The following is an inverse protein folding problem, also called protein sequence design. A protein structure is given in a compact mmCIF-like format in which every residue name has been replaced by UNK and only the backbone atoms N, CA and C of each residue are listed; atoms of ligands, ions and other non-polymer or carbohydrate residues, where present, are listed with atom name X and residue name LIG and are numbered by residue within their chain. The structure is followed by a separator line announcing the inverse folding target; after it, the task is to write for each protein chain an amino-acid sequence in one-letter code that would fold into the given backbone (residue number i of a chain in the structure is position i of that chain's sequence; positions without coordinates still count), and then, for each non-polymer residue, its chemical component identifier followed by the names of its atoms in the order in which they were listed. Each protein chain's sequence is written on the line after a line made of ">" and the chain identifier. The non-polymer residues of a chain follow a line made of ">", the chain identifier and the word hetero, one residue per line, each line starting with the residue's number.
data_IF_458075172510
#
_entry.id   IF_458075172510
#
_cell.length_a   1.000
_cell.length_b   1.000
_cell.length_c   1.000
_cell.angle_alpha   90.00
_cell.angle_beta   90.00
_cell.angle_gamma   90.00
#
_symmetry.space_group_name_H-M   'P 1'
#
loop_
_entity.id
_entity.type
_entity.pdbx_description
1 polymer ?
#
# COMPACT_ATOMS: atom_id res chain seq x y z
N UNK A 1 -32.38 9.43 -33.13
CA UNK A 1 -31.12 9.84 -33.55
C UNK A 1 -30.36 10.83 -32.38
N UNK A 2 -30.10 10.91 -31.52
CA UNK A 2 -28.44 11.41 -31.35
C UNK A 2 -28.15 9.58 -30.76
N UNK A 3 -26.79 9.84 -30.46
CA UNK A 3 -25.24 8.49 -30.32
C UNK A 3 -25.42 8.16 -29.15
N UNK A 4 -25.45 6.57 -29.41
CA UNK A 4 -25.02 5.51 -28.31
C UNK A 4 -23.55 5.88 -27.96
N UNK A 5 -23.22 6.41 -26.74
CA UNK A 5 -21.43 6.78 -26.18
C UNK A 5 -21.35 5.19 -25.29
N UNK A 6 -20.75 4.71 -25.88
CA UNK A 6 -19.60 3.49 -24.86
C UNK A 6 -19.67 3.51 -23.72
N UNK A 7 -19.46 3.63 -22.43
CA UNK A 7 -19.34 3.32 -20.97
C UNK A 7 -17.57 2.60 -21.71
N UNK A 8 -16.77 3.28 -21.33
CA UNK A 8 -15.48 2.85 -21.06
C UNK A 8 -15.25 1.62 -19.68
N UNK A 9 -14.11 0.94 -19.95
CA UNK A 9 -13.94 0.12 -18.86
C UNK A 9 -12.98 0.41 -17.58
N UNK A 10 -13.19 0.30 -16.84
CA UNK A 10 -12.72 1.02 -14.82
C UNK A 10 -12.19 -0.06 -14.25
N UNK A 11 -10.62 0.28 -13.67
CA UNK A 11 -10.77 -0.77 -12.60
C UNK A 11 -10.64 -0.04 -11.57
N UNK A 12 -10.76 -1.12 -10.41
CA UNK A 12 -11.29 -1.23 -9.24
C UNK A 12 -10.28 0.20 -7.84
N UNK A 13 -11.23 0.79 -8.14
CA UNK A 13 -11.31 1.57 -6.17
C UNK A 13 -12.59 1.98 -6.36
N UNK A 14 -13.55 0.86 -5.86
CA UNK A 14 -14.29 0.28 -5.00
C UNK A 14 -15.02 1.93 -3.97
N UNK A 15 -15.97 3.04 -4.07
CA UNK A 15 -17.23 2.40 -4.29
C UNK A 15 -18.14 3.38 -4.11
N UNK A 16 -19.70 3.84 -4.55
CA UNK A 16 -20.48 4.46 -4.76
C UNK A 16 -21.94 4.14 -5.58
N UNK A 17 -22.77 4.24 -4.71
CA UNK A 17 -24.04 3.54 -4.55
C UNK A 17 -25.44 3.88 -5.58
N UNK A 18 -25.58 3.36 -6.58
CA UNK A 18 -27.26 3.21 -7.26
C UNK A 18 -28.12 3.38 -6.29
N UNK A 19 -29.03 5.21 -6.76
CA UNK A 19 -30.25 4.92 -6.11
C UNK A 19 -31.26 4.63 -7.20
N UNK A 20 -32.44 4.14 -6.78
CA UNK A 20 -33.42 3.20 -7.84
C UNK A 20 -34.18 4.53 -7.94
N UNK A 21 -34.93 3.72 -8.41
CA UNK A 21 -36.25 4.66 -9.20
C UNK A 21 -37.56 3.62 -10.59
N UNK A 22 -38.50 3.46 -10.59
CA UNK A 22 -39.01 2.61 -11.02
C UNK A 22 -39.86 3.05 -12.27
N UNK A 23 -40.07 1.49 -13.35
CA UNK A 23 -41.11 2.02 -14.17
C UNK A 23 -41.03 2.53 -15.57
N UNK A 24 -41.30 1.68 -16.87
CA UNK A 24 -42.22 0.58 -17.13
C UNK A 24 -41.70 -0.06 -18.39
N UNK A 25 -42.94 -1.49 -18.25
CA UNK A 25 -42.99 -2.42 -19.10
C UNK A 25 -42.59 -2.14 -20.48
N UNK A 26 -42.20 -2.97 -21.37
CA UNK A 26 -42.53 -3.72 -23.14
C UNK A 26 -41.52 -4.53 -23.06
N UNK A 27 -42.54 -5.90 -23.70
CA UNK A 27 -42.18 -7.04 -23.65
C UNK A 27 -40.77 -7.28 -24.95
N UNK A 28 -39.84 -7.85 -25.22
CA UNK A 28 -39.34 -8.35 -26.16
C UNK A 28 -38.44 -9.72 -25.89
N UNK A 29 -38.08 -10.48 -27.01
CA UNK A 29 -38.04 -12.25 -26.81
C UNK A 29 -37.30 -12.25 -26.78
N UNK A 30 -36.95 -13.66 -25.98
CA UNK A 30 -35.94 -14.91 -26.24
C UNK A 30 -34.44 -14.48 -25.64
N UNK A 31 -34.08 -14.31 -24.21
CA UNK A 31 -33.20 -14.83 -23.71
C UNK A 31 -33.30 -16.17 -23.17
N UNK A 32 -32.23 -16.49 -23.68
CA UNK A 32 -31.58 -18.16 -23.08
C UNK A 32 -31.17 -17.74 -21.68
N UNK A 33 -32.06 -18.13 -20.87
CA UNK A 33 -31.95 -18.12 -19.51
C UNK A 33 -30.95 -19.06 -18.72
N UNK A 34 -29.77 -19.06 -19.34
CA UNK A 34 -29.18 -20.15 -18.65
C UNK A 34 -28.39 -18.95 -17.19
N UNK A 35 -28.08 -19.44 -15.94
CA UNK A 35 -27.42 -18.36 -15.31
C UNK A 35 -26.21 -18.64 -15.70
N UNK A 36 -25.33 -17.27 -15.44
CA UNK A 36 -24.14 -17.00 -16.05
C UNK A 36 -23.06 -18.67 -14.74
N UNK A 37 -22.71 -19.18 -15.80
CA UNK A 37 -21.44 -19.97 -15.09
C UNK A 37 -21.03 -19.73 -13.80
N UNK A 38 -20.79 -20.22 -12.85
CA UNK A 38 -20.71 -20.00 -11.66
C UNK A 38 -18.50 -19.89 -11.89
N UNK A 39 -17.97 -18.66 -11.61
CA UNK A 39 -16.78 -18.33 -11.58
C UNK A 39 -16.28 -19.64 -10.84
N UNK A 40 -15.26 -20.15 -11.87
CA UNK A 40 -14.48 -21.41 -11.79
C UNK A 40 -13.02 -21.01 -11.66
N UNK A 41 -11.98 -21.01 -10.36
CA UNK A 41 -10.69 -20.71 -10.36
C UNK A 41 -10.05 -21.35 -11.82
N UNK A 42 -8.78 -20.73 -12.61
CA UNK A 42 -7.92 -20.96 -13.32
C UNK A 42 -6.34 -21.33 -12.62
N UNK A 43 -5.79 -21.89 -13.31
CA UNK A 43 -4.36 -22.79 -12.81
C UNK A 43 -3.70 -21.60 -12.58
N UNK A 44 -2.87 -21.16 -12.00
CA UNK A 44 -1.37 -20.72 -11.80
C UNK A 44 -0.07 -21.29 -11.08
N UNK A 45 1.00 -21.16 -12.16
CA UNK A 45 1.95 -21.59 -11.46
C UNK A 45 2.80 -20.78 -11.46
N UNK A 46 3.70 -21.05 -10.41
CA UNK A 46 5.52 -20.47 -9.85
C UNK A 46 6.32 -20.66 -10.87
N UNK A 47 7.15 -19.30 -11.31
CA UNK A 47 8.04 -19.34 -12.29
C UNK A 47 9.46 -20.19 -11.68
N UNK A 48 9.60 -21.04 -12.75
CA UNK A 48 10.46 -21.73 -12.49
C UNK A 48 12.16 -21.16 -12.38
N UNK A 49 13.30 -21.23 -11.22
CA UNK A 49 14.12 -21.06 -11.17
C UNK A 49 14.47 -19.78 -10.74
N UNK A 50 13.24 -19.11 -10.17
CA UNK A 50 13.72 -17.95 -9.30
C UNK A 50 14.32 -18.16 -7.36
N UNK A 51 14.80 -17.25 -6.96
CA UNK A 51 14.62 -17.42 -5.56
C UNK A 51 13.13 -17.55 -5.10
N UNK A 52 12.93 -18.33 -3.98
CA UNK A 52 11.45 -18.54 -3.81
C UNK A 52 11.40 -17.83 -2.38
N UNK A 53 10.00 -17.03 -1.86
CA UNK A 53 9.51 -16.73 -0.77
C UNK A 53 9.84 -17.45 0.76
N UNK A 54 9.24 -18.52 0.43
CA UNK A 54 9.54 -19.68 1.66
C UNK A 54 10.98 -20.25 2.20
N UNK A 55 11.77 -20.47 0.84
CA UNK A 55 12.98 -20.56 0.92
C UNK A 55 13.87 -19.41 1.71
N UNK A 56 13.28 -18.03 1.49
CA UNK A 56 13.87 -16.73 1.80
C UNK A 56 13.31 -16.97 3.64
N UNK A 57 12.24 -16.96 3.92
CA UNK A 57 11.61 -17.18 5.19
C UNK A 57 12.49 -18.16 5.71
N UNK A 58 13.00 -19.45 5.13
CA UNK A 58 13.48 -20.42 6.32
C UNK A 58 14.80 -20.28 6.47
N UNK A 59 15.32 -19.32 5.84
CA UNK A 59 16.74 -18.85 5.89
C UNK A 59 16.76 -17.79 6.89
N UNK A 60 15.40 -17.04 7.21
CA UNK A 60 15.32 -16.28 7.95
C UNK A 60 15.43 -16.28 9.44
N UNK A 61 14.07 -17.57 9.10
CA UNK A 61 13.95 -18.60 10.59
C UNK A 61 15.48 -18.81 10.88
N UNK A 62 15.97 -19.74 10.26
CA UNK A 62 17.47 -20.51 10.79
C UNK A 62 18.39 -19.00 11.07
N UNK A 63 18.68 -17.89 10.89
CA UNK A 63 19.21 -16.71 11.31
C UNK A 63 18.71 -16.35 12.49
N UNK A 64 17.37 -16.12 12.35
CA UNK A 64 16.66 -15.36 13.71
C UNK A 64 17.36 -16.34 15.14
N UNK A 65 17.13 -18.08 14.89
CA UNK A 65 17.42 -19.22 15.75
C UNK A 65 18.92 -18.99 16.06
N UNK A 66 19.66 -18.22 14.82
CA UNK A 66 21.08 -18.52 15.19
C UNK A 66 21.39 -17.22 16.06
N UNK A 67 21.08 -15.79 15.95
CA UNK A 67 20.72 -14.70 16.76
C UNK A 67 20.49 -15.18 17.77
N UNK A 68 19.19 -15.79 18.44
CA UNK A 68 18.83 -16.13 19.77
C UNK A 68 19.96 -16.97 20.73
N UNK A 69 20.25 -17.59 19.89
CA UNK A 69 21.94 -18.66 20.65
C UNK A 69 22.88 -17.56 20.78
N UNK A 70 23.17 -16.37 20.18
CA UNK A 70 24.29 -16.08 20.18
C UNK A 70 24.04 -14.95 21.17
N UNK A 71 22.66 -14.43 21.53
CA UNK A 71 22.53 -13.74 22.36
C UNK A 71 22.27 -14.13 23.93
N UNK A 72 22.03 -15.63 23.91
CA UNK A 72 22.58 -15.75 25.34
C UNK A 72 23.44 -16.18 25.47
N UNK A 73 24.15 -16.54 24.36
CA UNK A 73 25.83 -16.70 24.69
C UNK A 73 26.58 -15.59 24.88
N UNK A 74 26.06 -14.08 24.58
CA UNK A 74 26.80 -13.11 24.58
C UNK A 74 25.93 -11.98 25.73
N UNK A 75 25.54 -12.70 26.77
CA UNK A 75 24.46 -11.51 27.69
C UNK A 75 24.43 -10.21 27.86
N UNK A 76 26.21 -10.28 27.48
CA UNK A 76 26.35 -7.96 27.72
C UNK A 76 26.58 -7.58 26.41
N UNK A 77 26.31 -7.98 25.21
CA UNK A 77 25.84 -7.43 23.71
C UNK A 77 24.47 -7.01 23.29
N UNK A 78 24.57 -5.52 23.55
CA UNK A 78 22.57 -5.29 22.91
C UNK A 78 23.36 -5.23 21.28
N UNK A 79 24.00 -5.72 20.45
CA UNK A 79 24.40 -5.68 19.18
C UNK A 79 23.90 -6.94 18.55
N UNK A 80 24.26 -7.39 19.27
CA UNK A 80 23.69 -8.95 19.16
C UNK A 80 21.92 -8.76 18.84
N UNK A 81 21.42 -8.40 19.97
CA UNK A 81 20.27 -8.12 20.26
C UNK A 81 19.34 -7.41 19.09
N UNK A 82 20.41 -6.10 18.53
CA UNK A 82 19.76 -5.13 17.30
C UNK A 82 20.15 -5.99 16.86
N UNK A 83 20.71 -7.11 15.69
CA UNK A 83 20.49 -7.31 14.69
C UNK A 83 19.30 -8.92 14.72
N UNK A 84 19.18 -9.06 15.53
CA UNK A 84 17.94 -10.57 16.53
C UNK A 84 16.66 -9.13 15.65
N UNK A 85 16.53 -7.72 17.00
CA UNK A 85 15.40 -7.23 16.26
C UNK A 85 15.15 -6.78 15.04
N UNK A 86 16.33 -6.15 14.05
CA UNK A 86 16.39 -6.08 12.57
C UNK A 86 15.62 -7.38 11.58
N UNK A 87 16.26 -9.11 12.07
CA UNK A 87 15.59 -9.89 11.74
C UNK A 87 14.16 -10.10 11.48
N UNK A 88 13.51 -9.60 12.89
CA UNK A 88 12.31 -9.75 13.44
C UNK A 88 11.98 -8.66 12.34
N UNK A 89 11.75 -7.66 12.14
CA UNK A 89 11.39 -6.43 11.25
C UNK A 89 11.66 -6.97 9.89
N UNK A 90 12.55 -7.42 9.55
CA UNK A 90 12.76 -7.88 7.98
C UNK A 90 11.67 -9.26 7.88
N UNK A 91 11.45 -10.06 8.82
CA UNK A 91 10.53 -11.25 8.48
C UNK A 91 9.07 -10.53 8.61
N UNK A 92 8.81 -9.62 9.23
CA UNK A 92 7.26 -9.22 9.45
C UNK A 92 7.02 -8.34 8.32
N UNK A 93 7.87 -7.86 7.32
CA UNK A 93 7.89 -7.14 6.09
C UNK A 93 7.73 -8.05 5.03
N UNK A 94 8.49 -9.29 5.08
CA UNK A 94 8.05 -10.34 3.94
C UNK A 94 6.80 -11.06 4.88
N UNK A 95 6.21 -11.55 5.35
CA UNK A 95 5.12 -12.00 6.38
C UNK A 95 3.74 -10.96 6.27
N UNK A 96 3.94 -10.01 6.52
CA UNK A 96 2.73 -9.09 6.70
C UNK A 96 2.24 -9.54 8.35
N UNK A 97 3.42 -10.16 9.22
CA UNK A 97 2.43 -10.45 10.97
C UNK A 97 3.52 -9.72 11.39
N UNK A 98 2.51 -9.16 12.40
CA UNK A 98 2.45 -8.26 13.64
C UNK A 98 3.26 -8.86 14.72
N UNK A 99 3.21 -10.11 14.96
CA UNK A 99 3.58 -10.76 16.14
C UNK A 99 5.55 -10.93 15.79
N UNK A 100 6.09 -10.49 15.02
CA UNK A 100 7.33 -10.27 14.31
C UNK A 100 7.68 -8.94 14.49
N UNK A 101 7.05 -7.91 14.84
CA UNK A 101 7.07 -6.65 14.60
C UNK A 101 7.35 -6.97 16.60
N UNK A 102 6.57 -7.25 17.06
CA UNK A 102 6.26 -7.54 18.80
C UNK A 102 7.24 -8.49 19.02
N UNK A 103 8.12 -9.19 18.51
CA UNK A 103 9.71 -9.45 19.03
C UNK A 103 10.99 -8.93 18.72
N UNK A 104 10.49 -8.30 17.28
CA UNK A 104 11.75 -6.99 17.26
C UNK A 104 11.61 -5.74 18.42
N UNK A 105 10.41 -5.56 19.13
CA UNK A 105 9.87 -4.50 20.13
C UNK A 105 10.99 -5.30 21.26
N UNK A 106 10.61 -6.39 21.76
CA UNK A 106 11.02 -7.31 22.81
C UNK A 106 12.75 -7.42 22.50
N UNK A 107 13.02 -7.73 21.50
CA UNK A 107 14.63 -7.37 21.34
C UNK A 107 15.04 -6.06 21.35
N UNK A 108 14.69 -5.28 21.13
CA UNK A 108 15.20 -3.65 21.11
C UNK A 108 14.65 -2.97 22.54
N UNK A 109 13.92 -3.96 23.41
CA UNK A 109 13.79 -3.66 24.63
C UNK A 109 14.84 -3.76 25.92
N UNK A 110 15.59 -5.28 25.19
CA UNK A 110 16.47 -5.78 25.97
C UNK A 110 17.87 -5.31 25.36
N UNK A 111 17.66 -5.07 24.64
CA UNK A 111 19.22 -4.40 24.00
C UNK A 111 19.69 -3.20 25.07
N UNK A 112 18.16 -2.42 24.89
CA UNK A 112 18.58 -1.08 25.38
C UNK A 112 18.68 -1.41 26.86
N UNK A 113 17.83 -2.68 27.69
CA UNK A 113 18.08 -2.65 29.07
C UNK A 113 20.07 -2.69 29.14
N UNK A 114 20.55 -2.93 28.04
CA UNK A 114 22.25 -4.55 28.30
C UNK A 114 22.81 -2.93 27.47
N UNK A 115 22.51 -2.09 27.07
CA UNK A 115 22.95 -0.76 26.18
C UNK A 115 23.62 0.26 27.69
N UNK A 116 24.79 0.75 27.65
CA UNK A 116 24.78 1.83 28.52
C UNK A 116 24.43 3.01 28.59
N UNK A 117 23.95 4.08 29.22
CA UNK A 117 23.38 5.52 29.01
C UNK A 117 24.12 5.93 27.97
N UNK A 118 23.07 6.80 26.60
CA UNK A 118 23.53 7.45 25.79
C UNK A 118 24.16 6.29 24.34
N UNK A 119 23.93 4.71 24.78
CA UNK A 119 24.05 3.98 23.61
C UNK A 119 22.69 3.24 23.42
N UNK A 120 22.15 2.21 22.41
CA UNK A 120 21.35 1.69 22.28
C UNK A 120 21.64 1.56 21.24
N UNK A 121 20.23 1.16 20.27
CA UNK A 121 19.49 0.41 18.86
C UNK A 121 18.42 1.68 18.20
N UNK A 122 19.08 3.02 19.11
CA UNK A 122 18.00 3.73 18.57
C UNK A 122 17.28 4.16 16.67
N UNK A 123 18.32 4.38 16.27
CA UNK A 123 18.02 4.11 14.77
C UNK A 123 17.20 3.16 14.42
N UNK A 124 17.55 1.67 14.61
CA UNK A 124 16.93 0.58 14.78
C UNK A 124 15.18 0.89 15.41
N UNK A 125 15.40 0.75 16.58
CA UNK A 125 14.12 1.54 16.74
C UNK A 125 12.86 2.19 16.01
N UNK A 126 14.04 3.46 16.15
CA UNK A 126 12.86 4.41 14.87
C UNK A 126 12.50 3.92 13.59
N UNK A 127 13.59 2.93 12.84
CA UNK A 127 12.51 2.20 11.75
C UNK A 127 11.35 1.21 12.16
N UNK A 128 11.35 0.53 13.47
CA UNK A 128 10.47 -0.35 13.82
C UNK A 128 9.15 0.43 14.42
N UNK A 129 9.54 1.43 14.97
CA UNK A 129 8.75 2.72 15.22
C UNK A 129 7.26 2.69 14.22
N UNK A 130 8.37 3.59 12.89
CA UNK A 130 8.31 3.91 11.88
C UNK A 130 6.83 2.74 11.17
N UNK A 131 7.49 1.49 11.04
CA UNK A 131 6.85 0.28 10.37
C UNK A 131 5.44 -0.14 11.05
N UNK A 132 5.53 0.59 12.57
CA UNK A 132 4.49 0.59 13.52
C UNK A 132 3.26 1.45 13.44
N UNK A 133 3.98 2.72 12.63
CA UNK A 133 3.63 3.93 12.60
C UNK A 133 3.27 4.71 13.88
N UNK A 134 4.09 4.64 14.76
CA UNK A 134 4.23 5.67 15.86
C UNK A 134 4.95 6.30 15.62
N UNK A 135 4.86 6.89 14.73
CA UNK A 135 5.46 8.55 14.16
C UNK A 135 6.03 8.83 15.00
N UNK A 136 5.64 9.83 16.20
CA UNK A 136 6.15 10.66 17.39
C UNK A 136 6.93 9.78 17.81
N UNK A 137 7.27 8.50 18.30
CA UNK A 137 8.15 7.65 19.16
C UNK A 137 9.37 7.54 17.69
N UNK A 138 9.10 7.00 16.63
CA UNK A 138 9.98 7.21 15.79
C UNK A 138 11.31 8.11 15.70
N UNK A 139 10.15 9.72 15.70
CA UNK A 139 11.07 11.19 15.53
C UNK A 139 11.83 10.89 16.57
N UNK A 140 11.25 11.07 18.42
CA UNK A 140 11.89 10.56 19.32
C UNK A 140 13.59 9.60 19.52
N UNK A 141 13.39 8.90 18.46
CA UNK A 141 14.24 7.79 18.53
C UNK A 141 15.30 8.43 17.85
N UNK A 142 15.15 9.32 16.24
CA UNK A 142 15.89 9.59 15.61
C UNK A 142 16.66 10.61 16.35
N UNK A 143 16.56 11.52 16.77
CA UNK A 143 17.03 12.85 17.68
C UNK A 143 17.62 12.06 18.70
N UNK A 144 17.28 11.22 19.23
CA UNK A 144 18.30 10.31 20.42
C UNK A 144 19.72 9.81 19.32
N UNK A 145 19.38 8.69 18.34
CA UNK A 145 20.00 8.68 17.26
C UNK A 145 21.28 9.89 17.21
N UNK A 146 20.84 10.88 16.58
CA UNK A 146 21.69 12.43 16.60
C UNK A 146 22.68 12.81 17.78
N UNK A 147 22.43 12.57 19.18
CA UNK A 147 23.43 12.75 20.39
C UNK A 147 23.89 12.29 19.95
N UNK A 148 24.78 10.95 19.29
CA UNK A 148 25.87 10.14 19.19
C UNK A 148 27.46 11.32 19.00
N UNK A 149 28.02 11.16 19.42
CA UNK A 149 29.62 11.67 18.88
C UNK A 149 29.86 11.68 17.98
N UNK A 150 29.92 10.50 17.13
CA UNK A 150 30.36 10.50 15.89
C UNK A 150 29.16 9.19 15.19
N UNK A 151 29.43 9.77 14.00
CA UNK A 151 28.21 9.68 12.87
C UNK A 151 28.53 9.61 11.84
N UNK A 152 28.95 8.29 10.92
CA UNK A 152 29.25 8.19 9.74
C UNK A 152 28.50 8.83 8.49
N UNK A 153 29.00 8.88 7.48
CA UNK A 153 28.15 9.54 6.27
C UNK A 153 26.81 8.44 6.55
N UNK A 154 26.83 7.03 6.29
CA UNK A 154 25.97 6.24 6.10
C UNK A 154 24.59 6.23 7.11
N UNK A 155 24.92 6.52 8.47
CA UNK A 155 24.27 6.39 9.65
C UNK A 155 23.52 7.91 9.51
N UNK A 156 23.98 8.85 8.99
CA UNK A 156 23.51 10.62 9.14
C UNK A 156 22.56 10.37 7.93
N UNK A 157 22.86 10.07 6.91
CA UNK A 157 21.80 9.76 5.50
C UNK A 157 20.71 8.70 6.01
N UNK A 158 20.79 7.78 6.64
CA UNK A 158 20.04 6.86 7.09
C UNK A 158 18.83 7.40 7.86
N UNK A 159 19.35 8.46 8.54
CA UNK A 159 18.66 9.38 9.89
C UNK A 159 18.13 10.23 8.78
N UNK A 160 18.40 11.06 8.22
CA UNK A 160 17.74 11.93 7.42
C UNK A 160 16.87 11.62 6.14
N UNK A 161 16.82 10.19 5.89
CA UNK A 161 15.86 9.68 5.02
C UNK A 161 14.71 9.24 5.79
N UNK A 162 14.81 8.49 6.91
CA UNK A 162 13.52 8.18 7.71
C UNK A 162 13.01 9.84 8.41
N UNK A 163 13.75 10.87 8.53
CA UNK A 163 13.09 11.61 8.94
C UNK A 163 12.13 12.83 7.95
N UNK A 164 12.62 12.27 6.58
CA UNK A 164 12.25 12.41 5.14
C UNK A 164 10.74 11.96 5.21
N UNK A 165 11.27 10.43 5.39
CA UNK A 165 9.89 9.79 5.08
C UNK A 165 8.66 10.09 6.62
N UNK A 166 9.18 10.29 7.53
CA UNK A 166 8.30 11.14 8.82
C UNK A 166 7.34 12.02 8.49
N UNK A 167 8.03 12.85 7.63
CA UNK A 167 8.03 14.20 7.01
C UNK A 167 6.87 14.13 5.58
N UNK A 168 7.15 13.26 5.16
CA UNK A 168 6.21 12.24 4.06
C UNK A 168 5.00 11.94 4.64
N UNK A 169 4.70 11.06 5.51
CA UNK A 169 3.67 10.69 6.29
C UNK A 169 2.57 11.64 6.71
N UNK A 170 3.77 12.97 7.51
CA UNK A 170 2.86 13.82 8.08
C UNK A 170 1.85 14.73 7.08
N UNK A 171 2.40 14.59 5.28
CA UNK A 171 1.97 15.39 4.72
C UNK A 171 2.66 16.31 3.68
N UNK A 172 4.30 16.44 4.71
CA UNK A 172 4.84 17.73 3.76
C UNK A 172 5.89 17.40 3.48
N UNK A 173 4.96 16.97 1.79
CA UNK A 173 6.31 16.83 0.68
C UNK A 173 7.44 17.38 0.41
N UNK A 174 7.56 18.57 0.47
CA UNK A 174 8.13 19.62 0.61
C UNK A 174 9.52 19.47 1.33
N UNK A 175 9.48 19.71 2.49
CA UNK A 175 10.56 18.92 3.73
C UNK A 175 10.77 17.70 3.96
N UNK A 176 9.99 16.72 3.47
CA UNK A 176 10.64 14.94 2.72
C UNK A 176 11.38 15.43 1.54
N UNK A 177 11.47 16.00 0.52
CA UNK A 177 11.84 15.94 -0.54
C UNK A 177 12.99 16.75 -0.14
N UNK A 178 13.46 17.47 0.61
CA UNK A 178 14.35 18.04 1.24
C UNK A 178 15.58 17.45 1.85
N UNK A 179 14.51 16.95 2.83
CA UNK A 179 15.51 15.65 3.74
C UNK A 179 15.95 14.54 3.26
N UNK A 180 15.81 14.06 2.07
CA UNK A 180 15.91 12.64 1.22
C UNK A 180 17.22 13.12 0.09
N UNK A 181 16.71 14.48 -0.73
CA UNK A 181 18.17 14.85 -1.24
C UNK A 181 18.97 15.10 -0.21
N UNK A 182 19.09 15.67 0.90
CA UNK A 182 20.28 15.53 1.49
C UNK A 182 20.92 14.60 2.32
N UNK A 183 20.04 13.14 2.53
CA UNK A 183 20.23 11.77 2.43
C UNK A 183 21.00 11.44 1.51
N UNK A 184 20.57 11.21 0.10
CA UNK A 184 21.08 10.77 -1.16
C UNK A 184 22.61 11.38 -0.98
N UNK A 185 22.79 12.99 -1.10
CA UNK A 185 23.66 13.60 -1.22
C UNK A 185 24.58 13.13 -0.31
N UNK A 186 24.40 13.05 0.61
CA UNK A 186 25.58 12.63 2.18
C UNK A 186 25.92 11.22 1.46
N UNK A 187 25.24 10.47 1.28
CA UNK A 187 25.09 8.98 0.96
C UNK A 187 24.57 8.17 -0.38
N UNK A 188 24.92 8.24 -1.01
CA UNK A 188 24.60 7.84 -2.34
C UNK A 188 24.06 6.65 -2.09
N UNK A 189 23.17 5.54 -2.49
CA UNK A 189 22.68 3.91 -2.12
C UNK A 189 21.55 3.63 -2.53
N UNK A 190 20.75 2.31 -3.39
CA UNK A 190 19.54 1.90 -3.52
C UNK A 190 18.64 2.87 -2.46
N UNK A 191 18.53 2.32 -1.13
CA UNK A 191 17.60 2.98 -0.21
C UNK A 191 17.27 4.64 -0.05
N UNK A 192 18.43 5.24 -0.16
CA UNK A 192 18.24 6.57 -0.36
C UNK A 192 17.41 6.94 -1.93
N UNK A 193 18.02 6.08 -2.92
CA UNK A 193 17.41 6.45 -4.30
C UNK A 193 16.20 6.15 -4.09
N UNK A 194 15.61 5.42 -3.73
CA UNK A 194 14.41 4.59 -3.79
C UNK A 194 13.42 5.46 -2.82
N UNK A 195 13.39 6.02 -1.48
CA UNK A 195 13.21 7.04 -0.96
C UNK A 195 12.78 8.64 -1.85
N UNK A 196 14.06 8.91 -2.60
CA UNK A 196 13.78 10.09 -3.43
C UNK A 196 12.56 9.59 -4.40
N UNK A 197 13.00 8.31 -4.97
CA UNK A 197 11.67 8.30 -5.88
C UNK A 197 10.25 8.29 -5.25
N UNK A 198 9.90 7.61 -4.09
CA UNK A 198 8.92 7.45 -3.07
C UNK A 198 8.38 9.10 -3.29
N UNK A 199 8.97 9.77 -2.44
CA UNK A 199 8.77 11.26 -2.61
C UNK A 199 8.34 11.98 -3.84
N UNK A 200 9.11 11.75 -5.04
CA UNK A 200 8.68 12.56 -6.19
C UNK A 200 7.65 12.05 -6.58
N UNK A 201 7.05 10.95 -6.35
CA UNK A 201 5.96 10.24 -6.75
C UNK A 201 4.46 10.53 -6.00
N UNK A 202 4.97 10.71 -4.72
CA UNK A 202 3.53 11.54 -3.98
C UNK A 202 3.52 12.82 -4.01
N UNK A 203 4.92 13.86 -4.89
CA UNK A 203 4.60 15.41 -5.56
C UNK A 203 4.22 15.02 -6.91
N UNK A 204 3.58 13.94 -7.11
CA UNK A 204 3.27 14.12 -8.52
C UNK A 204 4.49 13.79 -9.91
N UNK A 205 5.61 13.98 -9.53
CA UNK A 205 7.02 13.88 -10.35
C UNK A 205 7.01 12.24 -10.50
N UNK A 206 6.09 11.90 -11.67
CA UNK A 206 5.96 9.85 -11.87
C UNK A 206 7.26 9.58 -12.78
N UNK A 207 7.95 10.67 -13.40
CA UNK A 207 8.86 10.19 -14.46
C UNK A 207 10.19 10.15 -13.83
N UNK A 208 10.10 11.21 -12.73
CA UNK A 208 11.49 11.12 -12.42
C UNK A 208 11.51 10.09 -10.84
N UNK A 209 10.40 9.67 -10.63
CA UNK A 209 10.16 8.44 -9.49
C UNK A 209 10.54 7.12 -10.12
N UNK A 210 9.97 6.76 -11.30
CA UNK A 210 10.07 5.54 -12.23
C UNK A 210 11.70 5.52 -12.88
N UNK A 211 12.62 6.42 -13.17
CA UNK A 211 13.66 6.80 -13.16
C UNK A 211 14.61 6.29 -11.64
N UNK A 212 13.95 7.11 -10.92
CA UNK A 212 14.67 6.68 -9.05
C UNK A 212 14.60 5.10 -9.37
N UNK A 213 13.64 4.19 -8.93
CA UNK A 213 13.34 2.98 -8.76
C UNK A 213 14.35 2.44 -9.75
N UNK A 214 14.12 2.70 -11.06
CA UNK A 214 15.02 2.17 -11.68
C UNK A 214 17.08 2.17 -11.46
N UNK A 215 17.16 3.67 -11.24
CA UNK A 215 18.53 3.69 -10.76
C UNK A 215 18.61 2.87 -9.25
N UNK A 216 17.63 2.71 -8.66
CA UNK A 216 17.67 2.10 -7.37
C UNK A 216 18.22 0.65 -7.29
N UNK A 217 17.41 -0.12 -7.94
CA UNK A 217 17.54 -1.60 -8.75
C UNK A 217 19.03 -1.21 -9.46
N UNK A 218 19.41 -0.64 -10.33
CA UNK A 218 20.94 -0.38 -10.95
C UNK A 218 22.63 -0.63 -9.77
N UNK A 219 22.11 0.20 -8.80
CA UNK A 219 22.96 0.60 -7.65
C UNK A 219 22.88 -0.86 -6.48
N UNK A 220 22.13 -1.74 -6.61
CA UNK A 220 21.89 -3.09 -5.51
C UNK A 220 22.64 -3.96 -6.43
N UNK A 221 23.47 -4.71 -5.55
CA UNK A 221 24.04 -5.73 -5.83
C UNK A 221 24.48 -6.66 -4.72
N UNK A 222 23.25 -6.41 -3.76
CA UNK A 222 23.24 -7.56 -2.84
C UNK A 222 22.77 -8.77 -3.34
N UNK A 223 22.63 -9.87 -2.35
CA UNK A 223 22.59 -11.47 -2.45
C UNK A 223 20.85 -11.42 -1.89
N UNK A 224 20.13 -10.30 -1.09
CA UNK A 224 18.84 -10.37 -0.68
C UNK A 224 18.01 -10.11 -1.97
N UNK A 225 17.12 -11.16 -2.69
CA UNK A 225 16.23 -10.97 -3.48
C UNK A 225 14.97 -10.49 -3.26
N UNK A 226 14.73 -10.30 -1.86
CA UNK A 226 13.59 -9.32 -2.08
C UNK A 226 13.86 -7.81 -2.56
N UNK A 227 14.54 -7.30 -1.90
CA UNK A 227 15.03 -6.04 -1.98
C UNK A 227 14.71 -5.98 -3.74
N UNK A 228 15.29 -6.27 -4.78
CA UNK A 228 14.95 -6.14 -6.17
C UNK A 228 13.53 -6.35 -6.27
N UNK A 229 12.88 -7.26 -5.64
CA UNK A 229 11.32 -7.64 -5.80
C UNK A 229 10.54 -6.54 -5.82
N UNK A 230 11.09 -6.28 -4.72
CA UNK A 230 10.37 -5.00 -4.18
C UNK A 230 10.33 -3.26 -4.46
N UNK A 231 11.35 -3.07 -5.05
CA UNK A 231 11.87 -2.01 -6.48
C UNK A 231 10.84 -2.37 -7.62
N UNK A 232 10.99 -3.61 -7.83
CA UNK A 232 9.78 -3.78 -9.22
C UNK A 232 8.44 -3.55 -9.11
N UNK A 233 8.33 -4.37 -7.56
CA UNK A 233 6.86 -3.91 -6.85
C UNK A 233 6.03 -2.73 -7.10
N UNK A 234 7.38 -1.81 -6.84
CA UNK A 234 6.94 0.00 -6.48
C UNK A 234 7.14 0.22 -7.66
N UNK A 235 7.67 -0.18 -8.93
CA UNK A 235 7.42 0.52 -10.59
C UNK A 235 5.80 -0.44 -10.78
N UNK A 236 5.78 -1.59 -10.53
CA UNK A 236 4.65 -2.03 -10.80
C UNK A 236 3.19 -0.91 -10.37
N UNK A 237 3.15 -0.68 -8.93
CA UNK A 237 2.50 0.47 -8.38
C UNK A 237 2.05 1.41 -9.25
N UNK A 238 3.17 2.12 -9.06
CA UNK A 238 3.74 3.28 -10.34
C UNK A 238 2.66 3.31 -11.46
N UNK A 239 2.79 2.12 -12.26
CA UNK A 239 2.24 2.45 -13.25
C UNK A 239 0.96 2.01 -12.81
N UNK A 240 0.00 1.10 -12.34
CA UNK A 240 -0.89 0.90 -11.92
C UNK A 240 -1.92 1.96 -11.54
N UNK A 241 -1.02 3.14 -11.32
CA UNK A 241 -1.72 4.49 -11.04
C UNK A 241 -1.48 5.49 -11.81
N UNK A 242 -0.72 4.76 -13.36
CA UNK A 242 -1.17 5.28 -14.11
C UNK A 242 -2.46 5.17 -15.27
N UNK A 243 -2.67 3.88 -14.47
CA UNK A 243 -3.78 3.18 -14.94
C UNK A 243 -3.28 2.67 -16.44
N UNK A 244 -1.86 1.98 -16.36
CA UNK A 244 -0.94 1.47 -17.68
C UNK A 244 -0.74 -0.10 -17.05
N UNK A 245 -2.08 -0.95 -17.00
CA UNK A 245 -2.07 -2.48 -16.40
C UNK A 245 -0.77 -3.18 -17.15
N UNK A 246 -0.72 -2.99 -18.30
CA UNK A 246 0.60 -3.76 -19.31
C UNK A 246 1.66 -3.32 -18.64
N UNK A 247 2.44 -2.08 -18.51
CA UNK A 247 3.28 -1.80 -17.91
C UNK A 247 3.60 -2.40 -16.53
N UNK A 248 2.41 -1.96 -15.54
CA UNK A 248 2.44 -2.79 -14.33
C UNK A 248 2.46 -4.30 -14.09
N UNK A 249 2.14 -5.16 -15.41
CA UNK A 249 1.75 -6.33 -15.15
C UNK A 249 3.22 -6.36 -15.77
N UNK A 250 4.10 -6.02 -16.35
CA UNK A 250 5.34 -6.41 -16.67
C UNK A 250 6.57 -6.30 -15.68
N UNK A 251 6.03 -5.44 -14.87
CA UNK A 251 7.12 -5.13 -13.74
C UNK A 251 6.58 -6.15 -12.43
N UNK A 252 5.43 -6.25 -12.40
CA UNK A 252 5.39 -7.53 -11.35
C UNK A 252 5.50 -8.65 -11.66
N UNK A 253 5.31 -9.29 -12.81
CA UNK A 253 6.17 -10.76 -13.35
C UNK A 253 8.10 -10.19 -13.03
N UNK A 254 8.45 -9.26 -13.57
CA UNK A 254 9.88 -8.99 -13.20
C UNK A 254 10.10 -9.04 -11.77
N UNK A 255 9.26 -8.64 -10.39
CA UNK A 255 9.53 -9.28 -9.43
C UNK A 255 9.05 -10.09 -8.91
N UNK A 256 8.17 -11.17 -9.73
CA UNK A 256 8.09 -12.57 -9.09
C UNK A 256 9.07 -13.60 -9.87
N UNK A 257 9.97 -12.68 -10.76
CA UNK A 257 10.89 -13.39 -10.84
C UNK A 257 12.08 -13.36 -10.13
N UNK A 258 11.65 -12.41 -9.69
CA UNK A 258 13.14 -12.04 -8.40
C UNK A 258 12.66 -12.62 -7.03
N UNK A 259 12.02 -12.83 -6.34
CA UNK A 259 11.36 -13.65 -5.37
C UNK A 259 10.32 -14.06 -5.72
N UNK A 260 9.63 -15.51 -5.84
CA UNK A 260 8.63 -16.32 -6.97
C UNK A 260 7.77 -16.57 -5.00
N UNK A 261 6.58 -16.59 -5.39
CA UNK A 261 5.70 -17.13 -4.33
C UNK A 261 5.47 -15.80 -3.44
N UNK A 262 6.14 -14.85 -3.28
CA UNK A 262 5.76 -13.20 -2.33
C UNK A 262 4.38 -12.79 -2.76
N UNK A 263 3.92 -13.28 -1.98
CA UNK A 263 1.98 -12.71 -1.52
C UNK A 263 1.55 -11.36 -2.32
N UNK A 264 2.66 -10.44 -1.67
CA UNK A 264 2.50 -9.28 -2.01
C UNK A 264 2.95 -8.56 -3.59
N UNK A 265 3.55 -9.57 -4.20
CA UNK A 265 4.02 -9.04 -5.90
C UNK A 265 2.46 -10.12 -6.22
N UNK A 266 2.34 -11.42 -5.37
CA UNK A 266 0.93 -12.49 -6.72
C UNK A 266 -0.06 -11.60 -6.56
N UNK A 267 -0.88 -10.58 -5.28
CA UNK A 267 -2.16 -10.22 -5.44
C UNK A 267 -1.94 -8.81 -6.55
N UNK A 268 -0.87 -8.14 -6.74
CA UNK A 268 -1.15 -7.05 -7.45
C UNK A 268 -0.72 -7.75 -9.21
N UNK A 269 -0.48 -9.19 -9.59
CA UNK A 269 -0.41 -9.57 -10.39
C UNK A 269 -2.05 -10.05 -10.56
N UNK A 270 -2.64 -10.58 -9.97
CA UNK A 270 -3.60 -11.08 -9.52
C UNK A 270 -5.07 -9.84 -9.88
N UNK A 271 -4.72 -8.06 -9.40
CA UNK A 271 -5.80 -7.57 -9.66
C UNK A 271 -5.47 -7.26 -10.93
N UNK A 272 -4.03 -6.82 -11.63
CA UNK A 272 -4.06 -6.36 -12.91
C UNK A 272 -4.94 -7.63 -13.88
N UNK A 273 -4.41 -8.79 -13.74
CA UNK A 273 -5.35 -9.84 -13.92
C UNK A 273 -6.79 -9.75 -14.42
N UNK A 274 -7.56 -9.06 -13.22
CA UNK A 274 -8.48 -9.01 -13.20
C UNK A 274 -8.90 -7.70 -14.16
N UNK A 275 -8.02 -6.92 -14.31
CA UNK A 275 -8.32 -5.39 -15.02
C UNK A 275 -8.12 -5.97 -17.09
N UNK A 276 -7.23 -6.80 -16.86
CA UNK A 276 -7.36 -7.01 -18.36
C UNK A 276 -8.30 -8.29 -18.66
N UNK A 277 -9.20 -8.88 -18.02
CA UNK A 277 -10.09 -9.61 -18.21
C UNK A 277 -9.43 -10.64 -18.29
N UNK A 278 -9.16 -11.27 -17.25
CA UNK A 278 -8.29 -12.42 -17.01
C UNK A 278 -8.96 -13.05 -15.48
N UNK A 279 -10.18 -12.92 -15.34
CA UNK A 279 -10.40 -13.24 -13.55
C UNK A 279 -10.71 -14.55 -13.49
N UNK A 280 -10.80 -15.51 -14.46
CA UNK A 280 -10.81 -16.98 -13.55
C UNK A 280 -9.39 -17.21 -13.55
N UNK A 281 -8.37 -16.65 -13.88
CA UNK A 281 -6.51 -16.81 -13.56
C UNK A 281 -6.40 -16.14 -12.10
N UNK A 282 -7.05 -14.80 -12.43
CA UNK A 282 -6.88 -13.70 -11.38
C UNK A 282 -7.70 -14.74 -9.78
N UNK A 283 -8.87 -15.23 -9.83
CA UNK A 283 -9.61 -16.04 -8.83
C UNK A 283 -8.57 -17.15 -8.52
N UNK A 284 -8.43 -17.88 -9.26
CA UNK A 284 -7.46 -18.60 -9.02
C UNK A 284 -5.79 -18.38 -7.62
N UNK A 285 -5.35 -17.46 -8.06
CA UNK A 285 -4.32 -16.66 -7.60
C UNK A 285 -4.51 -16.14 -6.18
N UNK A 286 -5.58 -15.53 -5.93
CA UNK A 286 -6.50 -15.18 -4.80
C UNK A 286 -6.83 -16.33 -4.13
N UNK A 287 -7.17 -17.07 -4.31
CA UNK A 287 -7.78 -18.34 -3.05
C UNK A 287 -6.04 -19.06 -2.94
N UNK A 288 -4.98 -19.26 -4.28
CA UNK A 288 -3.94 -19.78 -3.72
C UNK A 288 -3.33 -18.95 -2.53
N UNK A 289 -3.32 -17.20 -2.72
CA UNK A 289 -2.84 -16.28 -1.50
C UNK A 289 -3.29 -16.47 -0.39
N UNK A 290 -4.74 -16.68 -0.51
CA UNK A 290 -5.85 -16.54 0.77
C UNK A 290 -5.40 -17.69 1.85
N UNK A 291 -5.11 -19.22 1.14
CA UNK A 291 -4.61 -20.56 1.60
C UNK A 291 -3.84 -20.33 2.35
N UNK A 292 -2.71 -19.12 1.79
CA UNK A 292 -1.00 -19.40 2.64
C UNK A 292 -1.16 -18.11 3.48
N UNK A 293 -2.24 -17.49 3.43
CA UNK A 293 -1.76 -15.55 4.21
C UNK A 293 -3.36 -15.44 5.06
N UNK A 294 -4.37 -16.34 5.28
CA UNK A 294 -5.56 -15.80 5.63
C UNK A 294 -5.89 -14.36 5.58
N UNK A 295 -4.87 -13.56 4.60
CA UNK A 295 -5.34 -12.19 4.74
C UNK A 295 -6.72 -11.93 4.20
N UNK A 296 -7.23 -10.93 4.64
CA UNK A 296 -8.33 -10.63 4.73
C UNK A 296 -8.73 -9.27 3.58
N UNK A 297 -7.72 -8.72 2.94
CA UNK A 297 -7.69 -7.95 1.89
C UNK A 297 -8.01 -8.79 0.40
N UNK A 298 -7.44 -10.18 0.20
CA UNK A 298 -7.88 -10.63 -0.60
C UNK A 298 -9.11 -11.69 -0.78
N UNK A 299 -9.37 -11.90 0.83
CA UNK A 299 -11.39 -12.34 0.60
C UNK A 299 -11.91 -10.92 0.12
N UNK A 300 -11.23 -9.57 0.45
CA UNK A 300 -12.21 -8.86 -0.35
C UNK A 300 -12.45 -8.78 -1.62
N UNK A 301 -11.47 -9.52 -2.32
CA UNK A 301 -10.76 -9.53 -3.43
C UNK A 301 -11.81 -10.03 -4.31
N UNK A 302 -11.68 -11.04 -3.87
CA UNK A 302 -12.43 -12.22 -4.19
C UNK A 302 -14.11 -11.65 -4.16
N UNK A 303 -14.93 -11.46 -2.71
CA UNK A 303 -15.66 -11.09 -3.15
C UNK A 303 -16.34 -9.71 -4.27
N UNK A 304 -15.41 -8.77 -4.38
CA UNK A 304 -15.63 -7.92 -5.34
C UNK A 304 -15.70 -8.98 -6.65
N UNK A 305 -14.77 -9.65 -6.77
CA UNK A 305 -14.92 -10.27 -8.58
C UNK A 305 -16.33 -11.21 -8.45
N UNK A 306 -16.84 -11.59 -7.56
CA UNK A 306 -18.23 -12.69 -7.42
C UNK A 306 -18.90 -11.33 -7.63
N UNK A 307 -19.23 -10.27 -6.83
CA UNK A 307 -20.38 -8.81 -7.32
C UNK A 307 -19.97 -8.66 -8.89
N UNK A 308 -18.95 -8.14 -9.17
CA UNK A 308 -18.71 -8.37 -10.62
C UNK A 308 -19.40 -9.08 -11.54
N UNK A 309 -19.00 -10.04 -11.28
CA UNK A 309 -19.55 -10.88 -12.53
C UNK A 309 -21.26 -11.14 -12.07
N UNK A 310 -21.47 -10.67 -10.47
CA UNK A 310 -23.37 -10.61 -10.52
C UNK A 310 -23.36 -12.15 -9.35
N UNK A 311 -22.80 -12.41 -8.97
CA UNK A 311 -22.82 -13.80 -7.78
C UNK A 311 -22.79 -13.45 -6.58
N UNK A 312 -23.61 -12.58 -5.97
CA UNK A 312 -23.59 -11.71 -4.60
C UNK A 312 -23.93 -13.02 -3.65
N UNK A 313 -24.45 -14.19 -3.78
CA UNK A 313 -24.58 -15.48 -2.71
C UNK A 313 -22.78 -15.66 -2.68
N UNK A 314 -22.05 -15.99 -3.49
CA UNK A 314 -20.82 -16.53 -3.15
C UNK A 314 -19.88 -15.27 -3.06
N UNK A 315 -20.15 -14.05 -3.24
CA UNK A 315 -19.29 -12.64 -2.54
C UNK A 315 -19.37 -12.76 -0.95
N UNK A 316 -20.71 -13.36 -0.60
CA UNK A 316 -20.85 -12.72 0.94
C UNK A 316 -20.75 -13.67 2.11
N UNK A 317 -19.74 -14.92 2.02
CA UNK A 317 -19.43 -15.23 2.74
C UNK A 317 -17.53 -14.94 2.99
N UNK A 318 -16.95 -13.95 1.74
CA UNK A 318 -15.72 -13.49 1.74
C UNK A 318 -15.98 -12.18 2.12
N UNK A 319 -17.16 -11.50 2.64
CA UNK A 319 -17.61 -10.21 2.79
C UNK A 319 -17.70 -10.13 4.40
N UNK A 320 -17.72 -11.72 5.09
CA UNK A 320 -18.39 -11.84 6.44
C UNK A 320 -17.21 -12.53 6.81
N UNK A 321 -16.36 -12.79 6.00
CA UNK A 321 -15.00 -13.73 6.80
C UNK A 321 -13.78 -12.73 6.42
N UNK A 322 -13.59 -11.57 5.94
CA UNK A 322 -12.90 -10.24 5.86
C UNK A 322 -13.37 -9.35 7.03
N UNK A 323 -14.11 -9.28 6.94
CA UNK A 323 -15.14 -8.25 8.17
C UNK A 323 -14.47 -8.62 9.81
N UNK A 324 -14.57 -10.29 9.83
CA UNK A 324 -14.38 -10.60 11.09
C UNK A 324 -12.83 -10.82 11.20
N UNK A 325 -12.06 -11.04 10.55
CA UNK A 325 -10.54 -10.82 10.35
C UNK A 325 -9.96 -9.33 10.35
N UNK A 326 -10.53 -8.27 9.76
CA UNK A 326 -10.41 -6.98 10.14
C UNK A 326 -11.19 -6.36 11.52
N UNK A 327 -11.91 -6.77 12.08
CA UNK A 327 -12.70 -6.52 13.43
C UNK A 327 -11.51 -7.11 14.68
N UNK A 328 -11.07 -8.56 14.54
CA UNK A 328 -10.35 -9.14 14.77
C UNK A 328 -8.16 -8.12 14.84
N UNK A 329 -7.90 -8.07 14.13
CA UNK A 329 -6.80 -7.32 13.95
C UNK A 329 -6.84 -6.08 14.31
N UNK A 330 -8.56 -5.54 14.13
CA UNK A 330 -8.30 -3.70 15.06
C UNK A 330 -8.63 -3.50 16.21
N UNK A 331 -8.90 -5.05 17.06
CA UNK A 331 -9.17 -5.54 18.57
C UNK A 331 -7.62 -5.74 18.95
N UNK A 332 -6.51 -5.90 18.36
CA UNK A 332 -5.31 -6.42 18.47
C UNK A 332 -4.80 -5.08 18.78
N UNK A 333 -4.38 -4.35 17.27
CA UNK A 333 -3.29 -3.53 16.58
C UNK A 333 -4.10 -2.59 16.06
N UNK A 334 -5.23 -1.62 16.72
CA UNK A 334 -5.91 -0.30 15.63
C UNK A 334 -5.07 0.17 14.67
N UNK A 335 -3.38 0.43 15.51
CA UNK A 335 -2.95 1.55 14.47
C UNK A 335 -2.94 0.96 13.16
N UNK A 336 -2.23 -0.12 13.29
CA UNK A 336 -1.96 -1.26 11.98
C UNK A 336 -3.30 -1.57 10.96
N UNK A 337 -4.35 -2.02 11.76
CA UNK A 337 -5.32 -2.54 10.73
C UNK A 337 -6.24 -1.37 10.11
N UNK A 338 -5.99 -0.15 10.68
CA UNK A 338 -7.08 0.62 10.67
C UNK A 338 -7.12 1.41 9.07
N UNK A 339 -5.55 1.52 8.69
CA UNK A 339 -5.72 1.84 6.74
C UNK A 339 -6.20 0.71 6.04
N UNK A 340 -5.85 -0.33 6.21
CA UNK A 340 -6.47 -2.00 5.74
C UNK A 340 -7.65 -2.33 5.99
N UNK A 341 -8.07 -2.15 7.02
CA UNK A 341 -9.74 -2.31 7.29
C UNK A 341 -10.84 -1.15 6.68
N UNK A 342 -10.32 -0.16 6.55
CA UNK A 342 -11.28 1.04 6.03
C UNK A 342 -11.05 0.89 4.44
N UNK A 343 -10.72 0.26 3.41
CA UNK A 343 -11.01 -0.12 2.67
C UNK A 343 -12.23 -1.09 2.16
N UNK A 344 -12.35 -2.33 2.83
CA UNK A 344 -13.20 -3.28 3.38
C UNK A 344 -14.48 -2.06 3.25
N UNK A 345 -14.75 -1.13 4.63
CA UNK A 345 -15.87 -0.52 5.02
C UNK A 345 -16.83 0.47 3.96
N UNK A 346 -15.65 0.91 3.40
CA UNK A 346 -16.22 2.03 2.09
C UNK A 346 -16.05 1.12 1.40
N UNK A 347 -15.90 -0.06 0.98
CA UNK A 347 -17.03 -1.26 -0.05
C UNK A 347 -17.83 -1.99 0.73
N UNK A 348 -18.36 -2.88 1.42
CA UNK A 348 -18.89 -3.56 1.83
C UNK A 348 -19.52 -3.65 3.33
N UNK A 349 -19.46 -2.63 4.14
CA UNK A 349 -19.22 -2.30 5.01
C UNK A 349 -20.51 -1.02 5.41
N UNK A 350 -20.74 -0.74 6.57
CA UNK A 350 -21.48 0.25 6.94
C UNK A 350 -20.99 1.56 6.80
N UNK A 351 -21.29 2.66 6.05
CA UNK A 351 -20.49 3.87 5.80
C UNK A 351 -19.92 4.70 6.98
N UNK A 352 -20.61 4.58 8.09
CA UNK A 352 -20.58 5.29 9.51
C UNK A 352 -19.43 4.72 10.10
N UNK A 353 -18.87 3.21 9.85
CA UNK A 353 -18.15 2.54 10.39
C UNK A 353 -16.68 2.63 8.72
N UNK A 354 -16.82 3.34 8.27
CA UNK A 354 -15.62 3.83 6.85
C UNK A 354 -15.35 4.96 7.68
N UNK A 355 -16.30 5.78 7.52
CA UNK A 355 -15.82 7.30 8.29
C UNK A 355 -15.38 7.55 9.77
N UNK A 356 -15.80 6.46 10.87
CA UNK A 356 -14.67 5.85 11.79
C UNK A 356 -13.59 5.76 11.63
N UNK A 357 -13.38 4.65 10.87
CA UNK A 357 -11.63 4.54 10.88
C UNK A 357 -11.53 5.34 9.31
N UNK A 358 -11.91 6.12 8.74
CA UNK A 358 -11.32 7.05 7.73
C UNK A 358 -10.79 8.58 8.65
N UNK A 359 -11.37 8.87 9.41
CA UNK A 359 -11.33 10.09 10.58
C UNK A 359 -9.66 9.53 11.36
N UNK A 360 -9.88 8.12 12.07
CA UNK A 360 -8.80 7.75 12.91
C UNK A 360 -7.44 7.44 12.13
N UNK A 361 -7.30 6.74 10.81
CA UNK A 361 -6.67 6.72 9.67
C UNK A 361 -5.24 8.45 9.54
N UNK A 362 -6.57 9.16 8.88
CA UNK A 362 -6.01 10.50 8.56
C UNK A 362 -5.45 10.57 9.93
N UNK A 363 -6.03 11.02 11.29
CA UNK A 363 -5.28 11.13 12.88
C UNK A 363 -4.06 10.80 12.92
N UNK A 364 -3.87 9.51 12.57
CA UNK A 364 -2.34 8.80 12.65
C UNK A 364 -1.08 9.33 11.86
N UNK A 365 -2.07 9.09 10.01
CA UNK A 365 -1.21 9.72 9.56
C UNK A 365 -2.38 10.60 8.40
N UNK A 366 -1.55 12.04 8.80
CA UNK A 366 -2.22 13.07 8.25
C UNK A 366 -1.50 14.01 6.50
N UNK A 367 -1.61 12.40 5.25
CA UNK A 367 -0.75 12.50 4.34
C UNK A 367 -2.07 12.49 3.53
N UNK A 368 -1.11 12.59 2.19
CA UNK A 368 -2.50 13.09 1.15
C UNK A 368 -3.38 12.17 0.87
N UNK A 369 -3.01 10.72 0.78
CA UNK A 369 -3.45 9.11 0.30
C UNK A 369 -4.54 8.77 2.06
N UNK A 370 -4.37 9.21 2.97
CA UNK A 370 -5.69 8.94 4.13
C UNK A 370 -6.59 9.74 4.02
N UNK A 371 -6.00 11.29 3.82
CA UNK A 371 -7.51 12.16 3.13
C UNK A 371 -8.31 11.69 2.17
N UNK A 372 -7.31 11.57 1.03
CA UNK A 372 -8.70 10.93 -0.38
C UNK A 372 -9.38 9.89 0.05
N UNK A 373 -8.56 8.92 1.02
CA UNK A 373 -9.66 7.59 1.98
C UNK A 373 -10.99 8.37 2.69
N UNK A 374 -10.98 9.24 3.56
CA UNK A 374 -11.63 10.05 4.50
C UNK A 374 -12.85 11.05 3.50
N UNK A 375 -11.59 11.17 1.92
CA UNK A 375 -12.90 12.18 1.01
C UNK A 375 -14.35 11.24 0.73
N UNK A 376 -13.82 9.94 0.64
CA UNK A 376 -14.03 9.05 0.21
C UNK A 376 -15.35 8.35 1.00
N UNK A 377 -14.78 8.05 2.13
CA UNK A 377 -15.83 7.68 3.14
C UNK A 377 -16.99 8.87 3.60
N UNK A 378 -16.56 9.92 3.97
CA UNK A 378 -17.57 10.96 3.99
C UNK A 378 -18.72 10.97 2.21
N UNK A 379 -18.12 10.71 1.30
CA UNK A 379 -19.13 10.78 0.32
C UNK A 379 -20.02 9.76 0.15
N UNK A 380 -19.62 8.05 0.87
CA UNK A 380 -20.28 6.97 0.94
C UNK A 380 -21.30 7.50 2.24
N UNK A 381 -21.32 8.19 3.16
CA UNK A 381 -21.64 8.67 4.32
C UNK A 381 -22.81 9.78 4.29
N UNK A 382 -22.97 10.01 2.28
CA UNK A 382 -23.30 11.41 2.29
C UNK A 382 -23.28 12.76 3.05
N UNK A 383 -21.77 12.99 3.94
CA UNK A 383 -21.50 14.14 4.29
C UNK A 383 -20.96 14.64 3.46
N UNK A 384 -21.07 15.38 2.46
CA UNK A 384 -20.77 16.01 1.24
C UNK A 384 -20.01 17.20 1.66
N UNK A 385 -20.05 18.43 2.83
CA UNK A 385 -19.77 19.17 3.16
C UNK A 385 -18.03 18.72 3.56
N UNK A 386 -18.14 18.11 4.43
CA UNK A 386 -16.99 17.36 5.06
C UNK A 386 -16.20 16.57 3.51
N UNK A 387 -16.71 16.13 3.09
CA UNK A 387 -15.92 15.51 1.55
C UNK A 387 -14.99 16.54 0.97
N UNK A 388 -16.33 18.14 0.56
CA UNK A 388 -15.66 18.90 -0.31
C UNK A 388 -14.37 20.18 1.19
N UNK A 389 -14.93 19.79 2.22
CA UNK A 389 -13.25 20.38 2.77
C UNK A 389 -12.08 19.96 2.67
N UNK A 390 -12.31 18.52 2.94
CA UNK A 390 -10.94 17.77 2.22
C UNK A 390 -10.86 17.58 1.22
N UNK A 391 -11.67 17.57 0.10
CA UNK A 391 -11.09 17.79 -1.04
C UNK A 391 -10.00 18.77 -1.23
N UNK A 392 -10.89 20.17 -1.20
CA UNK A 392 -10.30 21.65 -1.11
C UNK A 392 -9.03 21.60 -0.59
N UNK A 393 -8.54 20.64 0.63
CA UNK A 393 -7.57 20.90 1.30
C UNK A 393 -5.93 20.35 0.51
N UNK A 394 -7.14 18.82 -0.08
CA UNK A 394 -6.32 18.44 -1.10
C UNK A 394 -5.49 19.13 -2.50
N UNK A 395 -6.48 19.69 -3.07
CA UNK A 395 -6.14 20.56 -3.67
C UNK A 395 -5.10 21.27 -4.06
N UNK A 396 -4.79 21.55 -2.46
CA UNK A 396 -4.21 22.91 -2.06
C UNK A 396 -2.62 22.47 -1.63
N UNK A 397 -2.65 21.16 -1.62
CA UNK A 397 -1.72 20.51 -0.88
C UNK A 397 -0.75 19.93 -1.82
N UNK A 398 0.54 20.14 -1.43
CA UNK A 398 2.01 19.11 -2.39
C UNK A 398 1.79 17.96 -3.03
N UNK A 399 0.88 16.60 -2.26
CA UNK A 399 0.77 15.59 -2.29
C UNK A 399 -0.22 15.49 -3.60
N UNK A 400 0.03 15.06 -4.76
CA UNK A 400 -0.24 15.15 -6.17
C UNK A 400 -0.10 13.40 -6.73
N UNK A 401 -1.43 12.64 -6.19
CA UNK A 401 -1.17 11.51 -7.16
C UNK A 401 -2.36 11.55 -7.64
N UNK A 402 -2.63 10.66 -8.54
CA UNK A 402 -3.33 9.79 -9.31
C UNK A 402 -5.16 9.88 -8.39
N UNK A 403 -4.91 8.87 -6.95
CA UNK A 403 -5.59 8.47 -5.67
C UNK A 403 -6.02 10.28 -5.26
N UNK A 404 -5.16 11.31 -5.03
CA UNK A 404 -5.64 12.34 -4.71
C UNK A 404 -6.45 13.37 -5.51
N UNK A 405 -6.13 13.64 -6.88
CA UNK A 405 -6.76 14.08 -7.22
C UNK A 405 -8.29 13.69 -7.82
N UNK A 406 -8.05 12.13 -7.81
CA UNK A 406 -9.37 11.39 -8.64
C UNK A 406 -10.12 11.92 -6.92
N UNK A 407 -9.79 11.94 -5.66
CA UNK A 407 -10.84 12.17 -4.69
C UNK A 407 -11.35 13.62 -4.68
N UNK A 408 -10.48 14.39 -4.96
CA UNK A 408 -10.75 15.83 -5.43
C UNK A 408 -11.74 16.12 -6.64
N UNK A 409 -11.57 15.65 -8.04
CA UNK A 409 -12.93 15.34 -8.91
C UNK A 409 -14.29 14.53 -8.61
N UNK A 410 -14.05 13.81 -7.63
CA UNK A 410 -15.14 12.43 -7.16
C UNK A 410 -15.97 13.93 -6.16
N UNK A 411 -15.55 14.66 -5.35
CA UNK A 411 -16.28 15.49 -4.29
C UNK A 411 -16.77 16.80 -4.99
N UNK A 412 -16.07 17.16 -5.75
CA UNK A 412 -16.62 18.16 -6.79
C UNK A 412 -17.36 17.46 -7.23
N UNK A 413 -17.28 16.96 -8.35
CA UNK A 413 -18.75 16.27 -9.01
C UNK A 413 -19.98 16.20 -8.23
N UNK A 414 -19.70 14.99 -7.33
CA UNK A 414 -20.49 14.93 -6.31
C UNK A 414 -21.53 16.29 -5.70
N UNK A 415 -20.70 17.47 -5.54
CA UNK A 415 -21.25 18.90 -5.35
C UNK A 415 -21.84 19.16 -6.26
N UNK A 416 -21.88 18.74 -7.59
CA UNK A 416 -22.29 19.53 -8.82
C UNK A 416 -21.52 20.82 -9.50
N UNK A 417 -19.42 20.26 -8.97
CA UNK A 417 -19.01 21.40 -9.33
C UNK A 417 -18.24 21.01 -10.79
N UNK A 418 -18.68 20.06 -11.63
CA UNK A 418 -17.96 19.45 -12.88
C UNK A 418 -17.80 20.50 -13.63
N UNK A 419 -18.51 21.68 -14.38
CA UNK A 419 -18.56 22.65 -15.03
C UNK A 419 -17.88 23.56 -14.66
N UNK A 420 -16.94 23.74 -13.13
CA UNK A 420 -16.13 24.84 -12.98
C UNK A 420 -14.60 24.58 -13.13
N UNK A 421 -13.99 26.12 -13.93
CA UNK A 421 -12.99 25.75 -14.09
C UNK A 421 -11.66 25.14 -13.52
N UNK A 422 -12.20 25.17 -11.58
CA UNK A 422 -10.93 24.30 -10.67
C UNK A 422 -11.23 22.77 -11.09
N UNK A 423 -12.38 22.84 -11.29
CA UNK A 423 -12.68 21.34 -11.83
C UNK A 423 -12.10 20.77 -12.61
N UNK A 424 -11.89 21.43 -13.80
CA UNK A 424 -10.96 21.04 -15.26
C UNK A 424 -9.70 21.66 -14.92
N UNK A 425 -9.20 22.00 -14.22
CA UNK A 425 -7.59 22.22 -13.97
C UNK A 425 -7.18 20.82 -13.50
N UNK A 426 -8.24 20.18 -12.13
CA UNK A 426 -7.84 19.27 -11.59
C UNK A 426 -7.62 18.17 -12.63
N UNK A 427 -8.88 17.58 -12.84
CA UNK A 427 -9.29 16.68 -13.78
C UNK A 427 -7.74 16.82 -15.26
N UNK A 428 -7.31 18.07 -15.71
CA UNK A 428 -6.48 18.10 -16.73
C UNK A 428 -5.17 17.84 -15.96
N UNK A 429 -4.94 17.69 -14.76
CA UNK A 429 -3.17 17.32 -13.32
C UNK A 429 -4.09 15.81 -13.60
N UNK A 430 -5.09 15.37 -12.77
CA UNK A 430 -5.40 13.67 -12.99
C UNK A 430 -4.46 12.93 -14.64
N UNK A 431 -4.89 13.66 -15.58
CA UNK A 431 -5.15 13.46 -16.81
C UNK A 431 -3.45 13.11 -17.42
N UNK A 432 -3.32 14.23 -16.60
CA UNK A 432 -1.56 14.50 -17.14
C UNK A 432 -0.65 13.05 -16.53
N UNK A 433 -0.84 12.63 -15.20
CA UNK A 433 -0.66 11.43 -14.74
C UNK A 433 -1.31 10.57 -14.83
N UNK A 434 -2.42 10.30 -14.91
CA UNK A 434 -3.28 9.01 -15.83
C UNK A 434 -3.72 8.84 -16.90
N UNK A 435 -2.87 9.02 -17.48
CA UNK A 435 -4.00 9.31 -19.39
C UNK A 435 -4.54 8.39 -20.00
N UNK A 436 -4.34 6.73 -19.17
CA UNK A 436 -5.08 6.01 -19.60
C UNK A 436 -6.83 5.90 -18.83
N UNK A 437 -6.59 6.48 -17.50
CA UNK A 437 -7.50 6.37 -16.78
C UNK A 437 -8.71 7.55 -17.19
N UNK A 438 -9.97 7.12 -16.97
CA UNK A 438 -11.63 7.77 -17.62
C UNK A 438 -11.76 8.86 -16.26
N UNK A 439 -11.69 9.80 -16.68
CA UNK A 439 -12.72 9.98 -17.82
C UNK A 439 -11.47 10.61 -18.97
N UNK A 440 -9.83 10.71 -19.09
CA UNK A 440 -9.06 10.83 -19.95
C UNK A 440 -8.77 9.99 -20.73
N UNK A 441 -9.07 9.20 -21.08
CA UNK A 441 -8.93 8.01 -23.00
C UNK A 441 -9.96 8.49 -23.51
N UNK A 442 -9.89 9.52 -24.14
CA UNK A 442 -10.37 9.63 -25.42
C UNK A 442 -11.52 8.50 -26.56
#
# INVERSE_FOLDING_TARGET
>A
MPNAMTKPAHAPFLALPLALSAMACSPAPGSSDAPPSALEPGAYSLPEGAARHDELLADLDQQIEALEAEAEAKPNSYMVLERLANAHARRGRLTGEVEDYTAAEAALAEAFARAGEGAGPFLSQAGVDFSLHRFAAAEAALDQAEERILIDDPTWAAIHGLRGDLRLQGGDVEQALELISQAEATYASPTTMSRLAQVRWRGGDYASAEAGYLESLARYHGPDASVRAWAHLQLGILDLERDDDEAALADFMAANAELSGYYLVEEHIAEVWVRLGRTEEALGLYLDVIDRTQSPEFMDAVASLHLEHGDPADAQPWIEQAAAAYEAQLAAHPDLAVGHALGHYIDFGPSARAVELAEANFALRPNGDARADRVRAYLADGRLDAALEDAEALAQGSWRTANTLGAVVEARVAAGLEGEPATQAVLDELCGLAPKAEPCSE
#
